data_IF_979137351847
#
_entry.id   IF_979137351847
#
_cell.length_a   1.000
_cell.length_b   1.000
_cell.length_c   1.000
_cell.angle_alpha   90.00
_cell.angle_beta   90.00
_cell.angle_gamma   90.00
#
_symmetry.space_group_name_H-M   'P 1'
#
loop_
_entity.id
_entity.type
_entity.pdbx_description
1 polymer ?
#
# COMPACT_ATOMS: atom_id res chain seq x y z
N UNK A 1 3.69 -2.30 26.19
CA UNK A 1 3.11 -3.56 26.30
C UNK A 1 3.19 -3.80 25.13
N UNK A 2 3.52 -4.71 24.66
CA UNK A 2 3.51 -5.67 23.76
C UNK A 2 2.06 -5.65 22.78
N UNK A 3 1.34 -5.46 21.50
CA UNK A 3 0.36 -5.86 21.48
C UNK A 3 0.41 -6.99 21.03
N UNK A 4 -0.31 -7.90 21.43
CA UNK A 4 -0.27 -9.24 20.75
C UNK A 4 -2.06 -9.27 19.89
N UNK A 5 -2.13 -9.78 18.90
CA UNK A 5 -3.20 -9.50 18.07
C UNK A 5 -3.96 -10.70 18.60
N UNK A 6 -5.62 -11.43 18.60
CA UNK A 6 -6.25 -11.89 18.28
C UNK A 6 -6.70 -12.39 17.20
N UNK A 7 -6.49 -14.10 16.96
CA UNK A 7 -7.43 -14.52 15.95
C UNK A 7 -8.12 -13.47 14.96
N UNK A 8 -9.37 -12.75 15.73
CA UNK A 8 -10.21 -12.03 15.03
C UNK A 8 -9.59 -10.85 14.72
N UNK A 9 -8.68 -10.30 15.26
CA UNK A 9 -7.50 -9.13 14.73
C UNK A 9 -6.99 -9.19 13.47
N UNK A 10 -6.38 -10.91 13.33
CA UNK A 10 -5.25 -10.71 12.32
C UNK A 10 -6.67 -11.06 11.03
N UNK A 11 -7.49 -11.60 11.51
CA UNK A 11 -8.91 -12.04 10.13
C UNK A 11 -9.04 -10.60 9.40
N UNK A 12 -9.92 -9.81 10.95
CA UNK A 12 -10.16 -8.09 10.28
C UNK A 12 -8.81 -7.68 9.32
N UNK A 13 -7.72 -7.48 9.76
CA UNK A 13 -6.59 -7.06 9.06
C UNK A 13 -6.43 -7.58 8.05
N UNK A 14 -6.43 -8.69 7.52
CA UNK A 14 -6.16 -9.38 6.42
C UNK A 14 -8.00 -9.16 5.32
N UNK A 15 -8.52 -8.99 6.16
CA UNK A 15 -10.05 -8.73 4.81
C UNK A 15 -9.85 -7.30 4.96
N UNK A 16 -9.38 -6.80 5.67
CA UNK A 16 -9.13 -4.88 5.38
C UNK A 16 -8.16 -4.80 4.47
N UNK A 17 -6.80 -5.66 4.43
CA UNK A 17 -5.93 -5.31 3.44
C UNK A 17 -6.43 -6.17 2.09
N UNK A 18 -7.33 -7.21 1.80
CA UNK A 18 -7.84 -7.44 0.73
C UNK A 18 -8.71 -6.48 0.43
N UNK A 19 -10.06 -5.85 1.27
CA UNK A 19 -10.61 -4.90 0.43
C UNK A 19 -9.75 -3.02 0.03
N UNK A 20 -8.78 -3.58 0.92
CA UNK A 20 -7.73 -1.79 0.35
C UNK A 20 -6.95 -2.28 -0.85
N UNK A 21 -7.21 -3.41 -1.38
CA UNK A 21 -6.39 -3.74 -2.97
C UNK A 21 -7.04 -4.31 -3.89
N UNK A 22 -8.35 -4.14 -3.72
CA UNK A 22 -9.64 -4.25 -4.28
C UNK A 22 -9.96 -2.28 -5.37
N UNK A 23 -10.03 -2.66 -6.46
CA UNK A 23 -10.31 -1.66 -7.00
C UNK A 23 -11.03 -0.92 -6.61
N UNK A 24 -11.98 -1.26 -6.62
CA UNK A 24 -13.45 -0.49 -6.89
C UNK A 24 -13.70 -0.10 -5.22
N UNK A 25 -13.16 -0.97 -4.16
CA UNK A 25 -13.15 -0.61 -2.72
C UNK A 25 -12.60 0.46 -2.90
N UNK A 26 -11.24 0.54 -3.37
CA UNK A 26 -10.37 1.36 -3.05
C UNK A 26 -10.72 2.58 -3.32
N UNK A 27 -11.34 3.04 -5.08
CA UNK A 27 -11.73 4.04 -5.32
C UNK A 27 -13.03 4.58 -4.96
N UNK A 28 -13.88 3.96 -3.80
CA UNK A 28 -14.97 4.28 -2.88
C UNK A 28 -14.07 4.74 -1.66
N UNK A 29 -13.48 4.18 -0.95
CA UNK A 29 -12.43 4.43 0.00
C UNK A 29 -11.64 6.31 -0.26
N UNK A 30 -11.50 6.35 -1.34
CA UNK A 30 -10.45 7.54 -1.60
C UNK A 30 -11.71 8.57 -2.57
N UNK A 31 -12.83 8.52 -2.46
CA UNK A 31 -13.72 10.19 -3.05
C UNK A 31 -14.39 10.36 -2.11
N UNK A 32 -14.58 9.37 -0.90
CA UNK A 32 -15.51 9.61 0.72
C UNK A 32 -14.69 10.11 1.86
N UNK A 33 -12.94 9.83 1.39
CA UNK A 33 -11.87 10.59 2.58
C UNK A 33 -12.28 9.88 3.85
N UNK A 34 -12.89 8.51 3.26
CA UNK A 34 -13.17 7.63 5.34
C UNK A 34 -12.30 8.14 6.19
N UNK A 35 -10.85 7.90 5.62
CA UNK A 35 -9.72 7.80 6.42
C UNK A 35 -9.59 8.87 7.15
N UNK A 36 -10.44 10.42 6.79
CA UNK A 36 -10.20 11.70 7.48
C UNK A 36 -11.67 11.77 8.06
N UNK A 37 -12.89 11.03 7.56
CA UNK A 37 -14.64 11.04 8.25
C UNK A 37 -14.19 10.89 9.53
N UNK A 38 -15.22 11.72 10.64
CA UNK A 38 -15.72 11.23 11.52
C UNK A 38 -16.15 10.19 11.60
N UNK A 39 -16.60 9.69 13.63
CA UNK A 39 -16.58 7.93 12.90
C UNK A 39 -18.13 7.36 12.76
N UNK A 40 -18.96 8.48 13.24
CA UNK A 40 -20.53 8.27 12.44
C UNK A 40 -20.24 8.34 11.07
N UNK A 41 -20.14 9.10 10.10
CA UNK A 41 -19.90 9.09 9.06
C UNK A 41 -19.53 8.12 8.45
N UNK A 42 -19.08 7.36 9.39
CA UNK A 42 -18.27 6.11 8.85
C UNK A 42 -19.26 4.75 8.88
N UNK A 43 -19.79 4.62 10.27
CA UNK A 43 -21.27 4.09 10.50
C UNK A 43 -22.18 3.98 9.25
N UNK A 44 -22.44 4.83 8.64
CA UNK A 44 -23.59 5.33 7.81
C UNK A 44 -23.27 4.89 6.31
N UNK A 45 -21.80 5.43 6.10
CA UNK A 45 -21.37 4.77 4.57
C UNK A 45 -21.08 3.25 4.52
N UNK A 46 -20.77 2.74 5.83
CA UNK A 46 -20.74 1.30 5.89
C UNK A 46 -21.69 0.26 6.03
N UNK A 47 -23.03 0.97 6.42
CA UNK A 47 -24.26 0.31 6.18
C UNK A 47 -24.69 0.61 4.68
N UNK A 48 -24.51 1.57 4.37
CA UNK A 48 -24.61 2.16 2.43
C UNK A 48 -23.92 0.98 1.71
N UNK A 49 -22.77 0.72 2.22
CA UNK A 49 -21.55 0.05 1.34
C UNK A 49 -21.35 -1.65 1.32
N UNK A 50 -21.36 -1.84 2.61
CA UNK A 50 -22.07 -3.38 2.81
C UNK A 50 -23.09 -3.75 3.45
N UNK A 51 -23.89 -4.35 2.70
CA UNK A 51 -25.49 -4.64 2.93
C UNK A 51 -25.15 -5.55 4.11
N UNK A 52 -26.28 -5.49 4.72
CA UNK A 52 -26.03 -6.03 6.52
C UNK A 52 -26.08 -7.88 6.37
N UNK A 53 -25.96 -8.27 4.53
CA UNK A 53 -26.16 -9.58 4.12
C UNK A 53 -24.76 -9.81 4.43
N UNK A 54 -23.36 -9.34 4.27
CA UNK A 54 -22.23 -9.94 3.92
C UNK A 54 -21.31 -10.07 4.94
N UNK A 55 -21.52 -9.49 5.91
CA UNK A 55 -21.04 -9.87 7.56
C UNK A 55 -21.92 -8.66 8.90
N UNK A 56 -21.74 -9.46 9.68
CA UNK A 56 -22.30 -8.91 10.76
C UNK A 56 -21.51 -7.54 10.93
N UNK A 57 -23.02 -6.58 11.79
CA UNK A 57 -21.95 -5.12 11.91
C UNK A 57 -20.69 -4.90 12.86
N UNK A 58 -20.64 -6.07 14.09
CA UNK A 58 -19.45 -6.01 14.82
C UNK A 58 -18.13 -6.40 14.02
N UNK A 59 -18.60 -7.21 13.02
CA UNK A 59 -16.97 -7.46 12.14
C UNK A 59 -16.57 -6.12 11.54
N UNK A 60 -17.86 -5.93 10.19
CA UNK A 60 -17.87 -4.40 9.66
C UNK A 60 -16.95 -3.25 10.69
N UNK A 61 -17.58 -3.00 11.73
CA UNK A 61 -16.84 -2.28 12.89
C UNK A 61 -15.31 -2.33 12.96
N UNK A 62 -14.80 -3.80 13.48
CA UNK A 62 -13.92 -3.91 13.60
C UNK A 62 -12.67 -4.48 12.37
N UNK A 63 -13.67 -4.83 11.03
CA UNK A 63 -12.76 -4.45 10.03
C UNK A 63 -12.07 -2.54 9.51
N UNK A 64 -13.13 -2.02 9.68
CA UNK A 64 -12.95 -0.66 9.86
C UNK A 64 -11.95 0.30 10.35
N UNK A 65 -11.85 -0.14 11.56
CA UNK A 65 -10.86 0.28 13.08
C UNK A 65 -9.56 -0.43 12.11
N UNK A 66 -8.96 -1.32 11.75
CA UNK A 66 -7.60 -1.44 10.41
C UNK A 66 -7.62 -0.77 9.33
N UNK A 67 -8.97 -0.44 8.91
CA UNK A 67 -9.09 0.65 7.14
C UNK A 67 -8.32 1.58 7.60
N UNK A 68 -8.45 2.48 8.60
CA UNK A 68 -7.91 3.75 8.57
C UNK A 68 -6.15 3.59 8.93
N UNK A 69 -5.81 3.03 10.10
CA UNK A 69 -4.26 2.91 10.29
C UNK A 69 -3.38 1.98 8.53
N UNK A 70 -4.23 1.01 7.78
CA UNK A 70 -4.02 0.67 6.59
C UNK A 70 -3.97 1.87 5.74
N UNK A 71 -4.78 2.59 5.62
CA UNK A 71 -4.98 4.07 4.41
C UNK A 71 -4.30 4.68 4.87
N UNK A 72 -3.45 5.05 6.27
CA UNK A 72 -2.80 5.67 6.69
C UNK A 72 -1.29 5.34 6.41
N UNK A 73 -0.99 4.24 6.20
CA UNK A 73 0.43 3.51 6.26
C UNK A 73 0.71 3.74 4.76
N UNK A 74 -0.29 3.25 3.73
CA UNK A 74 0.12 3.58 2.19
C UNK A 74 0.25 5.13 1.89
N UNK A 75 -0.33 6.35 2.67
CA UNK A 75 -0.49 7.43 2.32
C UNK A 75 0.72 8.29 2.82
N UNK A 76 1.39 7.60 4.12
CA UNK A 76 2.75 7.68 4.51
C UNK A 76 4.08 7.29 3.25
N UNK A 77 3.62 5.61 3.28
CA UNK A 77 4.59 5.13 2.25
C UNK A 77 4.58 6.13 0.98
N UNK A 78 3.38 6.55 0.41
CA UNK A 78 3.57 7.75 -0.67
C UNK A 78 4.62 8.71 -0.88
N UNK A 79 4.52 9.64 0.56
CA UNK A 79 5.24 10.57 0.94
C UNK A 79 6.23 10.34 0.98
N UNK A 80 6.68 9.40 1.67
CA UNK A 80 8.25 8.96 1.92
C UNK A 80 8.51 8.69 0.19
N UNK A 81 7.94 8.19 -0.65
CA UNK A 81 8.41 7.50 -1.65
C UNK A 81 7.95 8.80 -2.94
N UNK A 82 7.06 9.59 -2.79
CA UNK A 82 6.92 10.62 -3.96
C UNK A 82 7.78 10.64 -4.93
N UNK A 83 9.08 11.32 -4.60
CA UNK A 83 9.75 11.26 -5.60
C UNK A 83 10.65 10.24 -6.16
N UNK A 84 10.46 9.17 -6.21
CA UNK A 84 10.83 7.47 -6.34
C UNK A 84 9.89 7.22 -7.47
N UNK A 85 7.88 7.70 -7.11
CA UNK A 85 7.01 6.87 -7.22
C UNK A 85 6.42 7.70 -8.30
N UNK A 86 6.74 9.23 -8.40
CA UNK A 86 6.21 10.18 -9.58
C UNK A 86 4.84 10.62 -9.45
N UNK A 87 4.45 10.05 -7.91
CA UNK A 87 3.23 10.88 -7.36
C UNK A 87 1.52 9.99 -7.69
N UNK A 88 2.26 8.78 -8.35
CA UNK A 88 1.18 8.23 -8.79
C UNK A 88 1.57 6.46 -7.71
N UNK A 89 1.35 6.44 -6.60
CA UNK A 89 0.86 4.90 -6.23
C UNK A 89 -1.02 4.54 -7.00
N UNK A 90 -0.91 4.00 -7.63
CA UNK A 90 -1.53 3.31 -8.56
C UNK A 90 -2.14 1.84 -7.72
N UNK A 91 -2.85 1.30 -8.42
CA UNK A 91 -3.60 -0.12 -8.06
C UNK A 91 -2.26 -0.97 -8.00
N UNK A 92 -1.79 -0.88 -9.51
CA UNK A 92 -0.22 -1.66 -9.49
C UNK A 92 0.76 -2.05 -8.65
N UNK A 93 0.80 -0.52 -7.92
CA UNK A 93 2.06 -0.64 -6.92
C UNK A 93 1.18 -0.79 -5.96
N UNK A 94 0.19 -0.70 -5.17
CA UNK A 94 -0.41 -1.37 -3.93
C UNK A 94 -0.36 -2.84 -4.48
N UNK A 95 -0.73 -3.27 -5.08
CA UNK A 95 -0.69 -5.08 -5.81
C UNK A 95 0.69 -5.42 -4.87
N UNK A 96 1.86 -4.62 -5.21
CA UNK A 96 2.84 -5.27 -4.72
C UNK A 96 3.46 -4.87 -2.86
N UNK A 97 2.73 -4.50 -2.35
CA UNK A 97 2.75 -4.34 -1.32
C UNK A 97 2.67 -5.67 -0.23
N UNK A 98 3.58 -5.91 0.62
CA UNK A 98 3.88 -6.78 1.47
C UNK A 98 3.38 -6.74 2.69
N UNK A 99 2.49 -7.21 3.12
CA UNK A 99 1.68 -6.50 4.49
C UNK A 99 2.59 -7.33 5.55
N UNK A 100 2.97 -7.23 6.52
CA UNK A 100 3.21 -7.67 8.08
C UNK A 100 1.37 -8.12 8.78
N UNK A 101 1.32 -8.92 9.71
CA UNK A 101 0.61 -9.25 10.69
C UNK A 101 -0.49 -8.69 11.46
N UNK A 102 0.56 -7.21 10.96
CA UNK A 102 -0.15 -6.12 11.94
C UNK A 102 -0.64 -4.79 11.18
N UNK A 103 -0.83 -5.40 9.92
CA UNK A 103 -1.49 -4.55 9.40
C UNK A 103 -0.10 -3.25 8.60
N UNK A 104 1.26 -3.23 8.93
CA UNK A 104 1.75 -2.53 8.35
C UNK A 104 2.41 -3.11 7.04
N UNK A 105 2.63 -1.77 6.41
CA UNK A 105 3.89 -2.22 5.09
C UNK A 105 5.25 -3.06 5.55
N UNK A 106 5.35 -4.04 5.11
CA UNK A 106 7.19 -4.50 5.19
C UNK A 106 7.78 -3.93 4.27
N UNK A 107 8.30 -2.74 4.43
CA UNK A 107 9.03 -1.80 3.58
C UNK A 107 9.56 -2.44 2.70
N UNK A 108 10.96 -3.42 3.25
CA UNK A 108 12.14 -4.12 2.54
C UNK A 108 11.51 -5.29 1.40
N UNK A 109 10.77 -6.44 1.59
CA UNK A 109 9.90 -7.08 0.72
C UNK A 109 9.25 -6.02 -0.23
N UNK A 110 8.25 -5.01 0.10
CA UNK A 110 7.78 -4.44 -0.64
C UNK A 110 8.62 -3.13 -1.88
N UNK A 111 9.65 -2.82 -1.17
CA UNK A 111 10.67 -2.49 -2.12
C UNK A 111 11.25 -3.35 -3.36
N UNK A 112 11.92 -4.47 -2.83
CA UNK A 112 11.99 -5.67 -3.24
C UNK A 112 11.57 -6.21 -4.63
N UNK A 113 9.82 -6.08 -4.24
CA UNK A 113 8.71 -6.53 -5.34
C UNK A 113 8.79 -5.37 -6.24
N UNK A 114 8.76 -4.27 -6.15
CA UNK A 114 8.61 -2.77 -6.95
C UNK A 114 9.84 -2.74 -7.64
N UNK A 115 10.65 -3.15 -7.04
CA UNK A 115 12.52 -3.33 -8.29
C UNK A 115 12.30 -4.23 -8.76
N UNK A 116 11.69 -5.65 -8.40
CA UNK A 116 11.87 -6.55 -9.48
C UNK A 116 10.80 -6.61 -10.55
N UNK A 117 9.71 -5.93 -10.28
CA UNK A 117 8.39 -5.89 -10.88
C UNK A 117 8.68 -4.43 -12.11
N UNK A 118 7.78 -4.45 -13.26
CA UNK A 118 7.83 -3.80 -14.24
C UNK A 118 7.02 -2.76 -14.21
N UNK A 119 6.27 -2.19 -12.88
CA UNK A 119 5.09 -1.58 -12.50
C UNK A 119 6.21 -0.15 -12.41
N UNK A 120 7.07 0.24 -12.05
CA UNK A 120 7.90 1.53 -11.92
C UNK A 120 9.04 1.25 -13.13
N UNK A 121 8.75 2.96 -13.23
CA UNK A 121 9.83 2.92 -14.79
C UNK A 121 11.26 2.90 -13.61
N UNK A 122 12.05 2.51 -15.19
CA UNK A 122 13.50 2.20 -14.76
C UNK A 122 14.40 3.05 -14.02
N UNK A 123 13.99 4.54 -14.23
CA UNK A 123 14.76 5.52 -13.19
C UNK A 123 14.22 5.32 -11.96
N UNK A 124 12.73 5.03 -11.61
CA UNK A 124 12.24 5.09 -10.17
C UNK A 124 12.60 3.85 -9.54
N UNK A 125 13.05 2.77 -10.36
CA UNK A 125 13.09 1.11 -9.59
C UNK A 125 14.64 1.53 -9.03
N UNK A 126 15.60 2.37 -10.14
CA UNK A 126 17.04 2.67 -9.52
C UNK A 126 17.25 3.47 -8.56
N UNK A 127 16.10 4.53 -8.18
CA UNK A 127 16.34 5.42 -7.14
C UNK A 127 15.50 4.60 -5.74
N UNK A 128 14.44 4.16 -5.91
CA UNK A 128 14.34 2.90 -5.22
C UNK A 128 15.14 1.51 -4.54
N UNK A 129 15.96 1.32 -5.40
CA UNK A 129 17.18 0.35 -5.20
C UNK A 129 18.14 1.04 -4.27
N UNK A 130 18.68 2.29 -4.49
CA UNK A 130 19.46 3.01 -3.77
C UNK A 130 19.26 3.05 -2.58
N UNK A 131 17.95 3.54 -2.50
CA UNK A 131 17.08 3.95 -0.87
C UNK A 131 16.66 2.66 0.10
N UNK A 132 16.80 1.44 -0.26
CA UNK A 132 16.78 0.07 0.54
C UNK A 132 18.24 -0.79 0.46
N UNK A 133 19.30 0.36 -0.20
CA UNK A 133 20.37 -0.30 -0.01
C UNK A 133 20.88 -1.67 -0.67
N UNK A 134 20.13 -1.91 -1.52
CA UNK A 134 20.09 -3.48 -2.59
C UNK A 134 20.95 -3.54 -3.74
N UNK A 135 22.65 -3.63 -3.30
CA UNK A 135 23.40 -3.64 -4.15
C UNK A 135 23.81 -4.26 -5.64
N UNK A 136 22.84 -5.58 -5.61
CA UNK A 136 22.73 -6.40 -6.68
C UNK A 136 21.75 -5.90 -7.41
N UNK A 137 20.17 -5.25 -7.03
CA UNK A 137 19.40 -4.84 -7.76
C UNK A 137 20.21 -3.50 -8.38
N UNK A 138 20.97 -2.60 -7.88
CA UNK A 138 21.56 -1.15 -8.41
C UNK A 138 21.99 -1.58 -9.77
N UNK A 139 22.73 -2.54 -9.37
CA UNK A 139 23.86 -2.91 -10.95
C UNK A 139 23.07 -3.79 -11.67
N UNK A 140 22.12 -4.54 -11.29
CA UNK A 140 21.12 -5.15 -12.37
C UNK A 140 20.06 -3.94 -13.34
N UNK A 141 20.17 -3.24 -12.61
CA UNK A 141 19.31 -2.17 -13.55
C UNK A 141 20.23 -1.38 -14.14
N UNK A 142 21.19 -0.90 -13.44
CA UNK A 142 22.30 -0.18 -14.40
C UNK A 142 23.01 -1.10 -15.23
N UNK A 143 22.94 -2.40 -15.70
CA UNK A 143 23.49 -3.22 -16.80
C UNK A 143 22.57 -2.71 -18.63
N UNK A 144 21.21 -3.00 -17.33
CA UNK A 144 19.82 -3.26 -18.79
C UNK A 144 19.75 -1.92 -19.76
N UNK A 145 19.54 -1.99 -21.10
CA UNK A 145 19.78 -1.48 -21.92
C UNK A 145 18.96 0.44 -21.22
N UNK A 146 17.59 -0.17 -20.92
CA UNK A 146 17.32 1.01 -20.25
C UNK A 146 17.72 2.03 -19.62
N UNK A 147 18.97 1.30 -18.72
CA UNK A 147 20.00 1.98 -18.01
C UNK A 147 20.70 2.95 -17.87
N UNK A 148 20.78 2.89 -20.11
CA UNK A 148 21.77 3.72 -20.92
C UNK A 148 21.09 5.19 -20.70
N UNK A 149 20.01 5.35 -20.55
CA UNK A 149 18.81 6.54 -20.14
C UNK A 149 19.43 7.38 -18.70
N UNK A 150 19.90 6.62 -17.92
CA UNK A 150 20.71 7.17 -16.71
C UNK A 150 22.05 7.20 -16.78
N UNK A 151 23.26 6.55 -18.05
CA UNK A 151 24.35 7.27 -17.96
C UNK A 151 24.19 8.44 -18.42
N UNK A 152 23.57 8.50 -19.63
CA UNK A 152 23.62 9.89 -20.80
C UNK A 152 23.12 11.01 -20.05
N UNK A 153 22.86 11.18 -18.71
CA UNK A 153 23.11 12.98 -18.24
C UNK A 153 24.33 13.25 -17.62
N UNK A 154 25.36 13.36 -18.73
CA UNK A 154 26.34 14.28 -18.41
C UNK A 154 26.47 15.00 -19.05
N UNK A 155 25.57 16.55 -19.42
CA UNK A 155 25.89 17.47 -19.89
C UNK A 155 25.18 18.74 -19.76
#
# INVERSE_FOLDING_TARGET
>A
MLFVPSLKDIVAAKIAITLYNDCEILHLFKETKLYLSPEEDRKVMIKKKWPDDIYPLPLQQKIMSFMKPISYEVEMWKEQHETFTGNHVDQRITSEFHWKTDGTIDRLKTASSLIQSDVLQVRHRFRLACNYWTEESVLSIWEQPSGLFLRNRNV
#
